data_IF_035289714981
#
_entry.id   IF_035289714981
#
_cell.length_a   1.000
_cell.length_b   1.000
_cell.length_c   1.000
_cell.angle_alpha   90.00
_cell.angle_beta   90.00
_cell.angle_gamma   90.00
#
_symmetry.space_group_name_H-M   'P 1'
#
loop_
_entity.id
_entity.type
_entity.pdbx_description
1 polymer ?
#
# COMPACT_ATOMS: atom_id res chain seq x y z
N UNK A 1 -6.25 19.21 -8.17
CA UNK A 1 -4.91 18.25 -7.76
C UNK A 1 -4.28 19.06 -7.54
N UNK A 2 -3.54 18.77 -5.93
CA UNK A 2 -2.56 19.13 -5.24
C UNK A 2 -0.60 19.37 -6.12
N UNK A 3 -0.36 19.89 -5.80
CA UNK A 3 1.20 20.82 -6.62
C UNK A 3 2.21 19.23 -6.08
N UNK A 4 1.63 18.84 -4.92
CA UNK A 4 2.87 17.24 -4.67
C UNK A 4 2.13 15.84 -5.63
N UNK A 5 1.13 16.49 -6.02
CA UNK A 5 0.63 14.83 -6.62
C UNK A 5 0.53 15.14 -8.24
N UNK A 6 1.07 16.19 -8.75
CA UNK A 6 1.35 16.17 -10.10
C UNK A 6 2.56 17.08 -10.74
N UNK A 7 3.01 16.69 -12.00
CA UNK A 7 4.19 17.25 -12.39
C UNK A 7 4.31 18.80 -12.38
N UNK A 8 5.95 19.77 -12.22
CA UNK A 8 5.82 20.54 -12.17
C UNK A 8 5.10 21.89 -13.48
N UNK A 9 5.48 21.06 -14.60
CA UNK A 9 4.75 21.22 -16.07
C UNK A 9 3.58 20.51 -16.54
N UNK A 10 2.85 20.13 -15.41
CA UNK A 10 1.97 19.63 -16.06
C UNK A 10 1.44 18.22 -16.52
N UNK A 11 2.57 17.72 -16.94
CA UNK A 11 2.63 16.87 -17.90
C UNK A 11 2.01 15.22 -17.43
N UNK A 12 1.74 15.30 -16.06
CA UNK A 12 1.21 14.27 -15.27
C UNK A 12 0.11 14.74 -13.97
N UNK A 13 -0.42 14.01 -14.12
CA UNK A 13 -1.76 14.21 -12.56
C UNK A 13 -1.59 12.97 -12.33
N UNK A 14 -1.55 13.14 -10.61
CA UNK A 14 -2.07 12.29 -9.40
C UNK A 14 -3.71 11.95 -9.77
N UNK A 15 -4.24 10.27 -9.79
CA UNK A 15 -5.38 10.13 -9.83
C UNK A 15 -6.14 9.58 -8.21
N UNK A 16 -5.27 9.10 -7.91
CA UNK A 16 -5.67 8.41 -6.76
C UNK A 16 -4.28 7.96 -5.62
N UNK A 17 -4.71 7.50 -4.68
CA UNK A 17 -3.37 7.26 -3.42
C UNK A 17 -3.16 6.02 -2.99
N UNK A 18 -2.38 4.99 -2.85
CA UNK A 18 -3.01 3.89 -1.92
C UNK A 18 -1.07 3.93 -0.86
N UNK A 19 -1.36 3.51 0.17
CA UNK A 19 -0.60 3.13 1.55
C UNK A 19 -0.01 1.94 1.18
N UNK A 20 1.09 1.38 1.25
CA UNK A 20 1.84 0.31 1.81
C UNK A 20 2.18 -0.06 3.21
N UNK A 21 1.21 -0.72 3.65
CA UNK A 21 0.55 -0.89 5.15
C UNK A 21 1.23 -2.40 5.32
N UNK A 22 1.51 -2.97 6.50
CA UNK A 22 1.43 -4.25 7.25
C UNK A 22 0.42 -4.58 7.92
N UNK A 23 0.35 -5.93 7.38
CA UNK A 23 -0.98 -6.89 7.28
C UNK A 23 -0.89 -7.41 8.89
N UNK A 24 -1.16 -8.11 9.78
CA UNK A 24 -1.04 -8.71 10.45
C UNK A 24 -2.27 -10.10 10.92
N UNK A 25 -1.82 -11.20 11.38
CA UNK A 25 -2.54 -12.03 12.09
C UNK A 25 -3.56 -11.47 13.28
N UNK A 26 -4.82 -11.31 12.98
CA UNK A 26 -5.95 -10.80 14.25
C UNK A 26 -5.48 -11.29 15.76
N UNK A 27 -5.37 -13.04 15.90
CA UNK A 27 -4.95 -13.44 17.11
C UNK A 27 -3.58 -13.65 17.52
N UNK A 28 -2.57 -13.41 16.54
CA UNK A 28 -1.00 -13.37 16.90
C UNK A 28 -0.60 -12.90 16.78
N UNK A 29 -0.96 -11.58 16.38
CA UNK A 29 -0.02 -10.15 16.73
C UNK A 29 -0.60 -9.46 17.62
N UNK A 30 -0.44 -8.78 18.69
CA UNK A 30 -1.44 -8.06 19.41
C UNK A 30 -1.19 -6.60 18.89
N UNK A 31 -2.27 -5.81 19.00
CA UNK A 31 -2.22 -4.24 19.01
C UNK A 31 -1.18 -3.37 19.49
N UNK A 32 -0.83 -2.87 19.42
CA UNK A 32 0.75 -2.25 19.13
C UNK A 32 1.99 -2.85 19.25
N UNK A 33 1.93 -4.35 18.91
CA UNK A 33 3.26 -4.59 18.52
C UNK A 33 3.98 -4.59 17.59
N UNK A 34 3.83 -3.60 16.81
CA UNK A 34 4.27 -3.65 15.33
C UNK A 34 3.50 -2.01 15.27
N UNK A 35 4.00 -0.93 15.27
CA UNK A 35 3.78 0.11 14.85
C UNK A 35 4.64 1.05 13.66
N UNK A 36 5.84 0.73 13.28
CA UNK A 36 6.66 1.03 12.76
C UNK A 36 7.20 0.28 11.64
N UNK A 37 7.57 0.67 9.96
CA UNK A 37 8.26 -0.68 9.15
C UNK A 37 9.38 -0.97 9.70
N UNK A 38 10.39 -0.27 10.12
CA UNK A 38 11.36 -0.31 10.66
C UNK A 38 11.49 -1.29 11.90
N UNK A 39 10.71 -2.03 12.26
CA UNK A 39 10.19 -3.03 13.21
C UNK A 39 10.33 -4.08 13.17
N UNK A 40 9.56 -4.36 11.41
CA UNK A 40 9.69 -5.64 10.74
C UNK A 40 11.55 -5.75 10.83
N UNK A 41 12.55 -5.63 11.47
CA UNK A 41 13.94 -6.53 11.48
C UNK A 41 14.39 -6.83 12.24
N UNK A 42 13.07 -6.50 13.42
CA UNK A 42 13.30 -7.28 14.81
C UNK A 42 13.28 -8.60 14.61
N UNK A 43 14.29 -8.98 15.60
CA UNK A 43 14.59 -10.62 15.59
C UNK A 43 13.39 -10.98 16.26
N UNK A 44 12.70 -10.63 16.97
CA UNK A 44 11.37 -11.53 17.49
C UNK A 44 10.40 -11.92 16.69
N UNK A 45 10.44 -11.32 15.31
CA UNK A 45 9.57 -12.09 13.78
C UNK A 45 10.20 -12.79 13.02
N UNK A 46 11.11 -13.61 13.65
CA UNK A 46 11.77 -14.68 12.80
C UNK A 46 11.68 -15.32 12.54
N UNK A 47 10.77 -15.75 11.18
CA UNK A 47 10.13 -16.92 10.67
C UNK A 47 8.50 -16.78 10.66
N UNK A 48 7.96 -15.13 10.66
CA UNK A 48 6.80 -15.00 10.91
C UNK A 48 6.52 -13.64 9.47
N UNK A 49 7.36 -13.61 9.07
CA UNK A 49 7.07 -12.58 7.55
C UNK A 49 6.92 -13.24 6.47
N UNK A 50 6.01 -13.03 5.48
CA UNK A 50 6.25 -13.45 4.39
C UNK A 50 5.76 -11.94 3.56
N UNK A 51 6.43 -12.00 2.18
CA UNK A 51 6.43 -11.40 1.03
C UNK A 51 6.68 -11.64 -0.09
N UNK A 52 6.23 -10.50 -1.07
CA UNK A 52 6.14 -10.88 -2.09
C UNK A 52 7.89 -10.76 -2.50
N UNK A 53 8.49 -11.17 -4.10
CA UNK A 53 10.15 -10.78 -4.36
C UNK A 53 10.06 -9.78 -4.33
N UNK A 54 11.48 -9.01 -3.43
CA UNK A 54 12.34 -7.82 -3.28
C UNK A 54 12.44 -6.79 -4.61
N UNK A 55 12.69 -7.44 -5.71
CA UNK A 55 12.40 -6.74 -7.09
C UNK A 55 11.28 -6.37 -7.48
N UNK A 56 9.99 -6.62 -7.11
CA UNK A 56 8.89 -5.99 -7.54
C UNK A 56 8.96 -4.79 -7.01
N UNK A 57 8.13 -3.64 -7.71
CA UNK A 57 8.22 -2.40 -7.95
C UNK A 57 7.64 -1.42 -6.55
N UNK A 58 6.54 -2.42 -6.03
CA UNK A 58 5.90 -2.04 -4.14
C UNK A 58 7.16 -2.08 -3.15
N UNK A 59 8.02 -3.52 -3.03
CA UNK A 59 8.76 -3.61 -2.13
C UNK A 59 10.41 -2.62 -2.79
N UNK A 60 10.85 -2.57 -3.56
CA UNK A 60 11.81 -1.46 -4.22
C UNK A 60 11.10 0.08 -3.59
N UNK A 61 9.58 0.25 -3.77
CA UNK A 61 9.61 1.57 -3.38
C UNK A 61 9.18 1.49 -1.62
N UNK A 62 9.15 0.61 -0.76
CA UNK A 62 9.31 0.65 0.52
C UNK A 62 11.04 0.57 0.80
N UNK A 63 11.88 -0.04 -0.16
CA UNK A 63 13.42 0.28 0.26
C UNK A 63 13.92 1.43 -0.47
N UNK A 64 13.29 2.42 -1.09
CA UNK A 64 12.97 3.81 -1.46
C UNK A 64 13.07 4.69 -0.34
N UNK A 65 11.76 4.41 0.02
CA UNK A 65 11.39 5.33 1.37
C UNK A 65 12.03 5.22 2.36
N UNK A 66 12.57 3.95 2.92
CA UNK A 66 13.79 3.24 4.24
C UNK A 66 14.99 3.96 3.88
N UNK A 67 15.19 4.00 2.58
CA UNK A 67 16.54 4.48 2.50
C UNK A 67 16.61 6.18 2.38
N UNK A 68 15.49 6.93 2.27
CA UNK A 68 15.18 8.19 1.86
C UNK A 68 15.41 8.96 3.69
N UNK A 69 14.53 7.90 4.33
CA UNK A 69 14.22 8.19 6.06
C UNK A 69 15.65 7.69 6.71
N UNK A 70 16.13 7.15 6.73
CA UNK A 70 17.52 6.37 7.24
C UNK A 70 19.22 6.60 6.83
N UNK A 71 19.17 6.42 5.93
CA UNK A 71 20.53 6.58 5.00
C UNK A 71 20.66 5.00 4.64
N UNK A 72 21.68 5.06 3.52
CA UNK A 72 21.98 3.63 2.87
C UNK A 72 22.43 2.57 3.98
N UNK A 73 23.49 2.93 4.71
CA UNK A 73 24.08 2.31 6.11
C UNK A 73 22.84 0.90 6.53
N UNK A 74 22.32 2.21 7.44
CA UNK A 74 20.83 1.65 8.14
C UNK A 74 19.64 0.82 7.32
N UNK A 75 19.35 1.45 6.55
CA UNK A 75 18.66 0.72 5.95
C UNK A 75 18.83 -0.52 4.89
N UNK A 76 20.45 -0.56 4.71
CA UNK A 76 21.01 -1.93 3.97
C UNK A 76 20.91 -2.64 5.36
N UNK A 77 21.21 -2.67 6.31
CA UNK A 77 21.31 -3.56 7.68
C UNK A 77 19.79 -3.68 8.23
N UNK A 78 18.52 -2.73 7.69
CA UNK A 78 17.30 -2.69 8.21
C UNK A 78 16.77 -4.22 7.58
N UNK A 79 17.64 -4.10 5.83
CA UNK A 79 16.14 -4.88 4.67
C UNK A 79 17.03 -6.88 4.89
N UNK A 80 18.50 -6.51 6.02
CA UNK A 80 19.21 -7.69 5.64
C UNK A 80 18.33 -8.34 6.94
N UNK A 81 18.09 -7.87 8.16
CA UNK A 81 17.58 -7.89 9.31
C UNK A 81 16.29 -8.27 8.80
N UNK A 82 14.80 -7.46 7.87
CA UNK A 82 13.87 -8.02 7.99
C UNK A 82 13.54 -9.02 6.64
N UNK A 83 14.75 -9.79 5.81
CA UNK A 83 15.15 -11.04 5.15
C UNK A 83 15.16 -12.13 6.37
N UNK A 84 16.51 -11.70 7.11
CA UNK A 84 16.16 -12.77 8.00
C UNK A 84 14.80 -13.63 9.09
N UNK A 85 14.23 -12.41 8.85
CA UNK A 85 12.50 -13.02 9.30
C UNK A 85 12.07 -13.52 8.40
N UNK A 86 11.92 -13.52 7.62
CA UNK A 86 10.84 -14.02 6.89
C UNK A 86 10.94 -15.91 6.81
N UNK A 87 9.27 -16.02 6.73
CA UNK A 87 9.00 -17.73 7.17
C UNK A 87 9.49 -18.45 5.82
N UNK A 88 9.29 -17.83 5.01
CA UNK A 88 9.59 -18.81 3.56
C UNK A 88 10.36 -17.50 2.17
N UNK A 89 10.63 -18.43 1.26
CA UNK A 89 10.86 -17.84 0.54
C UNK A 89 9.82 -16.74 -1.12
N UNK A 90 10.59 -15.06 -0.62
CA UNK A 90 9.54 -14.64 -1.51
C UNK A 90 8.87 -14.98 -2.59
N UNK A 91 7.66 -14.55 -2.36
CA UNK A 91 6.87 -15.24 -3.81
C UNK A 91 5.45 -14.72 -3.69
N UNK A 92 4.56 -14.84 -5.11
CA UNK A 92 2.94 -14.29 -4.91
C UNK A 92 2.91 -13.13 -5.22
N UNK A 93 1.57 -12.32 -5.42
CA UNK A 93 1.15 -11.29 -4.62
C UNK A 93 0.46 -10.69 -4.05
N UNK A 94 0.47 -9.53 -3.41
CA UNK A 94 -0.49 -9.46 -2.05
C UNK A 94 -0.98 -9.85 -1.76
N UNK A 95 -2.31 -10.17 -2.43
CA UNK A 95 -3.69 -11.53 -2.00
C UNK A 95 -2.63 -12.69 -1.07
N UNK A 96 -1.75 -13.11 -1.77
CA UNK A 96 -1.20 -14.26 -1.50
C UNK A 96 -0.47 -14.48 -0.35
N UNK A 97 -0.06 -13.18 0.01
CA UNK A 97 0.56 -12.90 1.42
C UNK A 97 -0.47 -12.81 2.19
N UNK A 98 -1.68 -12.61 2.67
CA UNK A 98 -2.69 -12.65 2.90
C UNK A 98 -3.34 -13.91 3.31
N UNK A 99 -3.51 -14.68 2.26
CA UNK A 99 -4.34 -16.09 2.20
C UNK A 99 -2.95 -16.71 3.19
N UNK A 100 -1.19 -16.61 2.66
CA UNK A 100 -0.77 -17.33 3.38
C UNK A 100 -0.47 -17.00 5.11
N UNK A 101 -1.21 -15.56 5.53
CA UNK A 101 -1.21 -15.34 6.96
C UNK A 101 -2.50 -16.53 7.45
N UNK A 102 -3.41 -16.30 6.63
CA UNK A 102 -4.50 -17.27 6.94
C UNK A 102 -4.34 -18.79 6.88
N UNK A 103 -3.17 -19.42 5.97
CA UNK A 103 -3.03 -20.49 6.14
C UNK A 103 -1.80 -20.93 7.25
N UNK A 104 -1.70 -19.89 7.73
CA UNK A 104 -0.59 -20.03 9.23
C UNK A 104 0.61 -20.53 8.43
N UNK A 105 0.56 -19.97 7.33
CA UNK A 105 2.37 -19.90 6.97
C UNK A 105 3.44 -18.59 7.59
N UNK A 106 2.56 -17.92 7.92
CA UNK A 106 3.26 -16.73 8.35
C UNK A 106 2.52 -15.85 9.09
N UNK A 107 2.75 -14.89 10.08
CA UNK A 107 1.72 -13.70 10.52
C UNK A 107 1.46 -12.56 10.51
N UNK A 108 2.56 -12.08 10.01
CA UNK A 108 2.83 -10.75 9.35
C UNK A 108 3.32 -10.51 7.40
N UNK A 109 2.72 -9.62 7.00
CA UNK A 109 3.00 -9.09 6.13
C UNK A 109 3.17 -7.53 5.54
N UNK A 110 3.67 -7.37 3.87
CA UNK A 110 3.25 -5.77 3.54
C UNK A 110 2.32 -6.00 2.31
N UNK A 111 1.65 -5.25 1.96
CA UNK A 111 0.34 -5.37 1.22
C UNK A 111 0.31 -3.62 1.03
N UNK A 112 -0.54 -3.50 -0.12
CA UNK A 112 -0.80 -2.02 -0.53
C UNK A 112 -2.58 -2.26 0.10
N UNK A 113 -2.96 -1.14 0.72
CA UNK A 113 -4.25 -1.07 1.47
C UNK A 113 -5.52 -1.88 0.63
N UNK A 114 -5.82 -1.04 -0.32
CA UNK A 114 -6.68 -1.49 -1.35
C UNK A 114 -7.15 -3.49 -1.92
N UNK A 115 -5.69 -4.03 -1.57
CA UNK A 115 -6.38 -5.41 -1.58
C UNK A 115 -6.49 -5.68 -0.83
N UNK A 116 -6.42 -5.44 0.49
CA UNK A 116 -7.51 -5.43 1.91
C UNK A 116 -8.80 -5.41 1.87
N UNK A 117 -9.34 -4.09 1.21
CA UNK A 117 -10.69 -3.75 0.90
C UNK A 117 -11.31 -5.03 -0.42
N UNK A 118 -10.36 -5.33 -1.19
CA UNK A 118 -10.87 -6.04 -2.18
C UNK A 118 -11.00 -7.46 -2.22
N UNK A 119 -10.66 -7.77 -0.93
CA UNK A 119 -10.69 -9.14 -0.32
C UNK A 119 -11.54 -9.44 0.79
N UNK A 120 -11.88 -8.14 1.64
CA UNK A 120 -12.97 -8.32 2.53
C UNK A 120 -14.52 -7.88 1.41
N UNK A 121 -14.26 -7.29 0.91
CA UNK A 121 -15.63 -7.41 -0.13
C UNK A 121 -15.97 -8.18 -1.69
N UNK A 122 -14.87 -9.48 -1.66
CA UNK A 122 -15.02 -10.09 -2.83
C UNK A 122 -16.11 -11.11 -2.62
N UNK A 123 -16.29 -11.18 -4.35
CA UNK A 123 -17.57 -12.26 -4.69
C UNK A 123 -17.20 -13.78 -3.53
N UNK A 124 -15.92 -14.03 -3.86
CA UNK A 124 -15.23 -15.35 -3.31
C UNK A 124 -15.47 -15.02 -1.80
N UNK A 125 -16.09 -16.30 -1.42
CA UNK A 125 -16.27 -16.75 0.36
C UNK A 125 -14.73 -16.69 0.82
N UNK A 126 -13.78 -17.17 -0.10
CA UNK A 126 -12.45 -18.05 0.39
C UNK A 126 -11.73 -16.28 0.79
N UNK A 127 -11.64 -15.59 -0.30
CA UNK A 127 -11.06 -14.32 -0.13
C UNK A 127 -11.70 -13.62 0.94
N UNK A 128 -12.85 -13.61 1.41
CA UNK A 128 -13.50 -12.93 2.35
C UNK A 128 -12.78 -13.12 4.01
N UNK A 129 -12.72 -14.99 3.83
CA UNK A 129 -11.73 -15.55 5.14
C UNK A 129 -10.65 -15.41 5.16
N UNK A 130 -9.94 -15.01 4.17
CA UNK A 130 -8.32 -14.35 4.00
C UNK A 130 -8.22 -12.95 5.06
N UNK A 131 -9.72 -11.95 4.12
CA UNK A 131 -9.31 -10.94 5.14
C UNK A 131 -9.90 -10.40 6.64
N UNK A 132 -10.83 -11.68 6.79
CA UNK A 132 -11.51 -11.90 8.54
C UNK A 132 -10.09 -12.07 9.25
N UNK A 133 -9.13 -12.99 8.54
CA UNK A 133 -8.04 -13.43 9.76
C UNK A 133 -7.07 -12.56 9.73
N UNK A 134 -6.98 -11.13 9.07
CA UNK A 134 -6.06 -10.32 9.28
C UNK A 134 -6.80 -9.12 9.44
N UNK A 135 -6.13 -8.08 10.17
CA UNK A 135 -6.05 -6.68 9.77
C UNK A 135 -4.96 -5.65 9.48
N UNK A 136 -5.32 -4.45 9.33
CA UNK A 136 -4.14 -3.69 8.80
C UNK A 136 -3.51 -2.78 9.69
N UNK A 137 -2.09 -2.58 9.52
CA UNK A 137 -1.33 -1.39 10.41
C UNK A 137 -0.95 -0.40 9.58
N UNK A 138 -0.89 0.73 9.94
CA UNK A 138 -0.49 1.97 8.83
C UNK A 138 0.96 1.84 9.74
N UNK A 139 1.90 1.82 9.19
CA UNK A 139 2.63 1.88 9.94
C UNK A 139 3.54 3.62 10.44
N UNK A 140 4.54 4.24 11.27
CA UNK A 140 4.78 5.14 11.46
C UNK A 140 3.93 6.38 11.70
N UNK A 141 2.45 5.76 12.17
CA UNK A 141 1.49 7.66 12.62
C UNK A 141 1.80 8.05 13.72
N UNK A 142 2.62 7.83 14.67
CA UNK A 142 3.38 8.46 16.00
C UNK A 142 3.34 9.78 15.59
N UNK A 143 3.03 11.02 16.69
CA UNK A 143 3.47 12.34 16.56
C UNK A 143 4.76 12.46 15.88
N UNK A 144 5.33 13.44 15.21
CA UNK A 144 6.70 13.53 14.66
C UNK A 144 7.15 12.27 13.80
N UNK A 145 6.43 11.44 13.46
CA UNK A 145 6.96 10.20 12.52
C UNK A 145 6.32 10.53 10.78
N UNK A 146 7.07 10.21 10.00
CA UNK A 146 7.04 10.20 8.75
C UNK A 146 5.69 9.70 7.80
N UNK A 147 4.90 9.04 8.35
CA UNK A 147 3.75 8.32 8.28
C UNK A 147 3.99 7.05 7.42
N UNK A 148 3.35 6.47 6.82
CA UNK A 148 3.32 5.12 5.95
C UNK A 148 3.59 5.57 4.85
N UNK A 149 4.43 4.94 3.96
CA UNK A 149 4.66 4.95 2.20
C UNK A 149 3.73 4.93 1.54
N UNK A 150 3.82 5.88 0.67
CA UNK A 150 2.14 6.15 -0.52
C UNK A 150 2.77 6.55 -1.39
N UNK A 151 2.14 5.31 -2.39
CA UNK A 151 2.58 5.78 -3.89
C UNK A 151 1.02 6.45 -4.43
N UNK A 152 0.89 6.69 -5.87
CA UNK A 152 -0.06 7.18 -6.22
C UNK A 152 -0.20 6.39 -7.76
N UNK A 153 -1.49 6.86 -8.31
CA UNK A 153 -2.01 6.29 -9.83
C UNK A 153 -1.90 7.55 -10.10
N UNK A 154 -1.69 7.72 -11.64
CA UNK A 154 -1.84 9.06 -12.67
C UNK A 154 -1.73 8.86 -14.04
N UNK A 155 -2.13 9.94 -14.35
CA UNK A 155 -2.13 10.21 -15.74
C UNK A 155 -1.62 11.30 -17.10
N UNK A 156 -1.00 10.93 -18.39
CA UNK A 156 -0.70 11.97 -19.04
C UNK A 156 -1.30 11.65 -20.17
N UNK A 157 -1.12 12.86 -21.13
CA UNK A 157 -1.28 13.35 -22.43
C UNK A 157 0.01 12.45 -22.61
N UNK A 158 -0.34 11.52 -23.94
CA UNK A 158 1.56 11.34 -24.49
C UNK A 158 1.53 11.93 -25.66
N UNK A 159 2.86 13.10 -25.60
CA UNK A 159 2.95 13.55 -26.57
C UNK A 159 2.60 13.84 -27.88
N UNK A 160 2.38 12.40 -28.86
CA UNK A 160 2.09 12.15 -29.97
C UNK A 160 1.02 11.60 -29.84
N UNK A 161 -0.11 11.27 -28.69
CA UNK A 161 -1.24 11.27 -29.03
C UNK A 161 -1.99 12.21 -30.00
N UNK A 162 -2.77 11.34 -30.74
CA UNK A 162 -3.58 11.40 -31.69
C UNK A 162 -5.35 12.65 -31.33
N UNK A 163 -5.49 12.23 -30.56
CA UNK A 163 -6.52 12.35 -29.63
C UNK A 163 -6.22 13.25 -28.31
N UNK A 164 -5.62 14.17 -28.23
CA UNK A 164 -5.07 14.98 -27.24
C UNK A 164 -6.59 15.86 -26.15
N UNK A 165 -7.69 16.08 -27.03
CA UNK A 165 -8.72 16.79 -26.93
C UNK A 165 -9.71 16.11 -25.64
N UNK A 166 -9.99 14.48 -26.54
CA UNK A 166 -10.88 13.82 -25.81
C UNK A 166 -9.78 13.26 -25.01
N UNK A 167 -8.60 12.82 -24.80
CA UNK A 167 -7.35 12.51 -23.65
C UNK A 167 -7.53 13.67 -22.54
N UNK A 168 -7.67 14.95 -22.49
CA UNK A 168 -7.72 15.85 -21.50
C UNK A 168 -9.04 15.92 -21.16
N UNK A 169 -10.41 15.58 -21.79
CA UNK A 169 -11.66 15.34 -20.94
C UNK A 169 -11.43 14.41 -20.48
N UNK A 170 -11.26 13.48 -20.67
CA UNK A 170 -10.92 11.88 -19.58
C UNK A 170 -10.29 12.28 -18.64
N UNK A 171 -8.96 12.77 -18.65
CA UNK A 171 -8.29 13.15 -17.41
C UNK A 171 -9.55 14.11 -16.60
N UNK A 172 -9.53 15.45 -16.76
CA UNK A 172 -10.58 16.07 -16.34
C UNK A 172 -11.76 15.27 -15.94
N UNK A 173 -12.71 14.69 -16.42
CA UNK A 173 -13.46 13.31 -15.59
C UNK A 173 -12.84 12.97 -14.76
N UNK A 174 -11.42 12.09 -14.66
CA UNK A 174 -11.02 11.58 -13.37
C UNK A 174 -10.76 12.20 -12.24
N UNK A 175 -10.58 13.33 -12.85
CA UNK A 175 -10.18 14.39 -10.96
C UNK A 175 -11.73 15.03 -10.95
N UNK A 176 -12.61 14.73 -11.15
CA UNK A 176 -14.30 15.20 -10.79
C UNK A 176 -14.64 14.55 -9.97
N UNK A 177 -15.61 14.91 -9.00
CA UNK A 177 -16.00 14.97 -7.92
C UNK A 177 -16.66 12.99 -7.68
N UNK A 178 -17.53 12.80 -9.09
CA UNK A 178 -18.25 11.74 -9.30
C UNK A 178 -17.11 10.35 -9.73
N UNK A 179 -15.69 10.77 -10.33
CA UNK A 179 -14.96 9.38 -10.44
C UNK A 179 -13.75 9.40 -9.24
N UNK A 180 -13.57 10.42 -8.33
CA UNK A 180 -12.77 10.33 -7.01
C UNK A 180 -13.46 9.41 -5.99
N UNK A 181 -14.59 9.77 -5.87
CA UNK A 181 -15.82 9.08 -5.18
C UNK A 181 -15.60 7.38 -5.56
N UNK A 182 -15.46 7.25 -6.79
CA UNK A 182 -15.30 5.98 -7.54
C UNK A 182 -14.01 5.25 -6.96
N UNK A 183 -13.17 6.29 -7.13
CA UNK A 183 -11.68 5.18 -6.43
C UNK A 183 -11.91 4.98 -4.93
N UNK A 184 -12.57 5.87 -3.88
CA UNK A 184 -12.65 5.32 -2.69
C UNK A 184 -13.60 3.76 -2.42
N UNK A 185 -14.71 4.07 -3.67
CA UNK A 185 -15.63 2.86 -2.93
C UNK A 185 -15.32 1.79 -3.31
N UNK A 186 -14.91 2.16 -4.83
CA UNK A 186 -14.62 0.35 -5.50
C UNK A 186 -13.23 -0.29 -5.45
N UNK A 187 -12.37 0.55 -5.93
CA UNK A 187 -10.83 0.57 -5.55
C UNK A 187 -10.58 0.23 -4.16
N UNK A 188 -10.73 1.26 -3.06
CA UNK A 188 -10.40 1.32 -2.36
C UNK A 188 -9.20 1.99 -2.31
N UNK A 189 -8.75 2.92 -2.69
CA UNK A 189 -7.73 4.02 -3.10
C UNK A 189 -8.26 5.26 -2.45
N UNK A 190 -7.42 5.93 -1.70
CA UNK A 190 -7.82 7.45 -1.86
C UNK A 190 -7.65 8.71 -2.61
N UNK A 191 -8.62 9.30 -2.24
CA UNK A 191 -8.57 10.26 -3.58
C UNK A 191 -7.90 11.21 -3.87
N UNK A 192 -7.22 11.64 -4.98
CA UNK A 192 -5.74 12.86 -5.16
C UNK A 192 -6.85 13.93 -4.90
N UNK A 193 -7.83 14.49 -5.21
CA UNK A 193 -8.71 16.14 -4.75
C UNK A 193 -9.20 15.70 -3.29
N UNK A 194 -8.37 16.50 -2.33
CA UNK A 194 -8.52 16.85 -1.11
C UNK A 194 -9.79 17.10 -0.94
N UNK A 195 -10.55 17.43 -1.82
CA UNK A 195 -11.71 18.09 -1.27
C UNK A 195 -13.33 17.13 -1.50
N UNK A 196 -12.29 15.40 -1.30
CA UNK A 196 -13.32 13.92 -1.80
C UNK A 196 -12.97 13.49 -0.66
N UNK A 197 -13.82 13.45 0.38
CA UNK A 197 -13.53 12.49 1.45
C UNK A 197 -13.24 11.30 0.50
N UNK A 198 -12.69 10.37 1.73
CA UNK A 198 -12.80 9.13 1.29
C UNK A 198 -14.05 8.11 1.59
N UNK A 199 -14.59 7.08 1.30
CA UNK A 199 -15.61 6.20 1.12
C UNK A 199 -15.21 5.74 2.99
N UNK A 200 -16.44 5.74 3.29
CA UNK A 200 -16.37 4.91 4.80
C UNK A 200 -15.61 3.84 5.76
N UNK A 201 -15.25 2.50 4.24
CA UNK A 201 -13.99 1.92 4.60
C UNK A 201 -13.20 2.32 4.67
N UNK A 202 -12.35 3.42 3.64
CA UNK A 202 -11.34 4.02 3.85
C UNK A 202 -10.84 4.74 5.38
N UNK A 203 -12.21 5.44 5.79
CA UNK A 203 -11.90 6.69 6.82
C UNK A 203 -11.86 5.14 8.24
N UNK A 204 -12.32 4.22 8.06
CA UNK A 204 -12.06 3.20 9.29
C UNK A 204 -11.09 2.92 9.03
N UNK A 205 -10.03 2.69 8.55
CA UNK A 205 -8.38 2.36 8.36
C UNK A 205 -7.73 3.72 9.39
#
# INVERSE_FOLDING_TARGET
>A
IPNYLRSPDNTWFGLSKRARVIVVHNEKIADGDITRIEELADPKWKGKICSRPGSHVYNRGIMASVLAALGEEKAEKWAKDMVANFAKRPQGNDRAQVKAIHEGECEIALINNYYFGKLKFSEDPEQRKWAESVRLVFPNQAEGDRGAHVNISGGGIAKFSKNKEEAQKLLEFLTSEKAQKLYGEINFEYPANLKIEPGDELKSW
#
